data_IF_601579259157
#
_entry.id   IF_601579259157
#
_cell.length_a   1.000
_cell.length_b   1.000
_cell.length_c   1.000
_cell.angle_alpha   90.00
_cell.angle_beta   90.00
_cell.angle_gamma   90.00
#
_symmetry.space_group_name_H-M   'P 1'
#
loop_
_entity.id
_entity.type
_entity.pdbx_description
1 polymer ?
#
# COMPACT_ATOMS: atom_id res chain seq x y z
N UNK A 1 30.14 6.94 1.48
CA UNK A 1 29.92 6.47 2.95
C UNK A 1 29.19 6.70 3.89
N UNK A 2 28.86 8.08 5.02
CA UNK A 2 28.05 7.94 6.06
C UNK A 2 26.81 7.76 5.29
N UNK A 3 26.25 7.96 4.38
CA UNK A 3 24.85 7.88 3.60
C UNK A 3 24.75 6.82 3.00
N UNK A 4 25.85 6.07 2.45
CA UNK A 4 25.63 4.67 2.12
C UNK A 4 25.51 3.48 3.12
N UNK A 5 26.52 4.18 4.42
CA UNK A 5 26.13 3.11 5.65
C UNK A 5 24.49 3.07 5.94
N UNK A 6 24.02 4.37 6.10
CA UNK A 6 22.63 4.32 6.50
C UNK A 6 21.48 3.54 5.25
N UNK A 7 22.00 3.78 4.00
CA UNK A 7 20.78 3.16 3.07
C UNK A 7 21.43 1.42 3.37
N UNK A 8 22.66 0.88 3.64
CA UNK A 8 22.90 -0.51 3.67
C UNK A 8 22.36 -1.26 4.80
N UNK A 9 22.49 -0.11 6.27
CA UNK A 9 22.09 -0.96 7.09
C UNK A 9 20.36 -0.61 7.63
N UNK A 10 19.82 0.05 6.83
CA UNK A 10 18.08 0.19 6.38
C UNK A 10 17.55 -0.95 5.63
N UNK A 11 18.47 -1.47 4.13
CA UNK A 11 18.23 -2.12 3.47
C UNK A 11 18.29 -3.93 4.80
N UNK A 12 19.20 -3.70 5.26
CA UNK A 12 19.69 -5.28 5.99
C UNK A 12 18.73 -5.16 7.18
N UNK A 13 17.79 -3.98 7.89
CA UNK A 13 17.29 -3.83 9.15
C UNK A 13 18.24 -3.90 9.85
N UNK A 14 19.34 -3.43 10.04
CA UNK A 14 20.47 -3.38 11.29
C UNK A 14 19.79 -1.81 12.10
N UNK A 15 18.99 -2.21 12.99
CA UNK A 15 18.42 -0.68 13.54
C UNK A 15 19.72 -0.18 14.20
N UNK A 16 20.53 -0.76 14.96
CA UNK A 16 21.85 0.00 15.52
C UNK A 16 22.81 0.81 15.03
N UNK A 17 22.85 0.17 13.52
CA UNK A 17 23.42 0.84 12.65
C UNK A 17 22.51 2.09 12.13
N UNK A 18 21.88 1.90 11.78
CA UNK A 18 20.94 2.80 11.65
C UNK A 18 20.62 4.30 12.73
N UNK A 19 20.58 4.00 14.08
CA UNK A 19 20.62 4.67 14.80
C UNK A 19 21.80 5.37 15.19
N UNK A 20 22.73 5.02 14.79
CA UNK A 20 24.87 5.54 14.36
C UNK A 20 24.58 5.93 13.61
N UNK A 21 23.81 6.00 12.38
CA UNK A 21 24.05 6.84 11.28
C UNK A 21 23.49 7.92 11.54
N UNK A 22 22.23 7.73 12.17
CA UNK A 22 21.15 8.88 12.14
C UNK A 22 21.66 10.03 13.42
N UNK A 23 22.22 9.30 14.30
CA UNK A 23 23.16 10.14 15.27
C UNK A 23 24.15 11.27 14.67
N UNK A 24 24.91 10.48 13.46
CA UNK A 24 26.49 10.98 13.03
C UNK A 24 25.84 12.02 11.73
N UNK A 25 24.45 12.28 11.65
CA UNK A 25 23.99 13.39 10.92
C UNK A 25 23.95 13.18 9.42
N UNK A 26 23.65 11.39 8.82
CA UNK A 26 23.41 11.14 7.68
C UNK A 26 22.03 11.55 7.07
N UNK A 27 22.06 11.96 5.71
CA UNK A 27 20.85 12.21 5.52
C UNK A 27 20.08 11.32 4.76
N UNK A 28 18.86 11.79 5.62
CA UNK A 28 17.58 10.86 5.79
C UNK A 28 16.51 10.51 4.52
N UNK A 29 17.43 11.14 3.05
CA UNK A 29 16.94 11.47 2.27
C UNK A 29 18.13 10.89 1.05
N UNK A 30 18.95 10.21 1.62
CA UNK A 30 19.89 9.69 0.53
C UNK A 30 19.42 8.69 -0.48
N UNK A 31 19.65 8.02 -1.16
CA UNK A 31 19.12 7.92 -2.37
C UNK A 31 20.25 6.76 -2.98
N UNK A 32 19.79 5.13 -3.28
CA UNK A 32 20.78 4.33 -3.78
C UNK A 32 20.39 4.29 -5.09
N UNK A 33 20.77 3.62 -6.08
CA UNK A 33 20.89 3.37 -7.43
C UNK A 33 20.09 3.59 -7.80
N UNK A 34 18.67 3.28 -7.16
CA UNK A 34 17.41 3.41 -7.72
C UNK A 34 16.55 4.38 -7.13
N UNK A 35 17.45 5.19 -6.63
CA UNK A 35 16.81 6.40 -6.42
C UNK A 35 15.50 6.11 -4.94
N UNK A 36 16.61 4.55 -4.36
CA UNK A 36 14.98 4.47 -3.34
C UNK A 36 15.96 5.12 -1.84
N UNK A 37 15.23 5.78 -1.02
CA UNK A 37 15.19 6.14 0.04
C UNK A 37 15.59 4.77 1.41
N UNK A 38 16.07 5.13 2.24
CA UNK A 38 16.14 4.20 4.00
C UNK A 38 15.00 4.00 4.44
N UNK A 39 14.10 5.06 3.90
CA UNK A 39 12.76 4.63 4.78
C UNK A 39 12.23 3.77 3.44
N UNK A 40 12.20 3.82 2.38
CA UNK A 40 11.16 2.94 1.27
C UNK A 40 12.06 1.53 1.29
N UNK A 41 13.20 1.38 1.88
CA UNK A 41 14.28 -0.14 2.04
C UNK A 41 13.80 -0.49 2.85
N UNK A 42 13.54 0.43 3.66
CA UNK A 42 12.40 -0.20 5.31
C UNK A 42 11.37 -0.85 4.98
N UNK A 43 10.87 -0.35 4.33
CA UNK A 43 9.50 -0.44 3.91
C UNK A 43 9.19 -1.18 3.52
N UNK A 44 9.61 -1.44 2.14
CA UNK A 44 9.55 -2.48 1.56
C UNK A 44 10.00 -3.86 2.11
N UNK A 45 11.11 -4.21 2.63
CA UNK A 45 11.82 -5.26 3.42
C UNK A 45 11.08 -5.81 5.12
N UNK A 46 10.04 -4.81 5.04
CA UNK A 46 9.35 -4.92 6.74
C UNK A 46 9.90 -4.42 7.70
N UNK A 47 11.27 -3.98 7.72
CA UNK A 47 11.88 -3.74 8.44
C UNK A 47 11.16 -2.32 9.76
N UNK A 48 10.65 -2.97 10.55
CA UNK A 48 9.44 -1.87 11.51
C UNK A 48 10.11 -0.91 12.18
N UNK A 49 11.76 -1.41 13.05
CA UNK A 49 12.45 -0.95 13.69
C UNK A 49 13.03 0.04 13.31
N UNK A 50 13.41 0.04 11.97
CA UNK A 50 14.36 0.65 11.17
C UNK A 50 13.34 1.91 10.98
N UNK A 51 12.35 1.69 10.49
CA UNK A 51 11.41 2.59 9.63
C UNK A 51 11.24 3.71 10.96
N UNK A 52 10.67 3.51 12.05
CA UNK A 52 10.40 3.85 13.58
C UNK A 52 11.70 4.67 13.87
N UNK A 53 12.56 4.63 13.66
CA UNK A 53 13.96 5.13 13.90
C UNK A 53 13.83 6.50 12.81
N UNK A 54 13.83 6.05 11.53
CA UNK A 54 13.39 6.93 10.14
C UNK A 54 12.43 7.77 10.73
N UNK A 55 11.37 7.66 10.62
CA UNK A 55 10.36 8.53 10.88
C UNK A 55 10.26 9.11 12.66
N UNK A 56 11.08 8.77 13.26
CA UNK A 56 10.85 9.87 14.65
C UNK A 56 12.23 10.49 14.41
N UNK A 57 12.90 10.71 13.18
CA UNK A 57 14.36 11.61 12.33
C UNK A 57 13.62 13.05 11.60
N UNK A 58 12.35 12.26 11.15
CA UNK A 58 11.39 13.07 10.45
C UNK A 58 11.65 12.59 8.73
N UNK A 59 11.98 11.53 8.29
CA UNK A 59 12.06 10.71 7.16
C UNK A 59 10.64 11.09 6.61
N UNK A 60 10.93 11.34 5.03
CA UNK A 60 9.71 11.48 4.04
C UNK A 60 8.94 10.57 4.33
N UNK A 61 7.63 10.04 3.69
CA UNK A 61 7.14 8.80 3.79
C UNK A 61 6.92 9.06 2.60
N UNK A 62 6.97 10.29 1.59
CA UNK A 62 6.26 9.98 0.42
C UNK A 62 7.32 10.51 -0.70
N UNK A 63 8.70 10.13 -0.44
CA UNK A 63 9.82 10.68 -1.76
C UNK A 63 9.54 8.98 -2.54
N UNK A 64 9.44 9.80 -3.68
CA UNK A 64 9.20 8.57 -5.15
C UNK A 64 10.71 8.00 -5.58
N UNK A 65 10.66 6.43 -5.58
CA UNK A 65 12.01 6.02 -6.17
C UNK A 65 11.69 6.04 -7.78
N UNK A 66 12.30 5.29 -8.62
CA UNK A 66 12.40 5.33 -9.98
C UNK A 66 12.02 4.79 -10.18
N UNK A 67 10.88 4.05 -9.79
CA UNK A 67 9.51 3.18 -10.17
C UNK A 67 8.63 3.54 -9.55
N UNK A 68 8.55 4.75 -9.29
CA UNK A 68 7.27 5.77 -8.42
C UNK A 68 6.61 4.97 -7.80
N UNK A 69 7.27 3.87 -6.53
CA UNK A 69 7.12 3.77 -5.23
C UNK A 69 7.47 4.84 -4.04
N UNK A 70 6.51 5.02 -3.23
CA UNK A 70 7.07 5.91 -1.77
C UNK A 70 6.57 4.62 -0.94
N UNK A 71 7.72 4.80 0.65
CA UNK A 71 7.33 3.85 1.60
C UNK A 71 6.07 3.80 1.75
N UNK A 72 4.76 4.93 2.01
CA UNK A 72 3.57 4.89 1.88
C UNK A 72 3.25 3.71 0.39
N UNK A 73 3.02 3.82 -0.37
CA UNK A 73 2.53 3.01 -1.38
C UNK A 73 3.10 1.70 -1.37
N UNK A 74 4.07 1.30 -0.94
CA UNK A 74 4.46 -0.12 -0.76
C UNK A 74 4.20 -1.25 0.47
N UNK A 75 3.46 -0.41 1.56
CA UNK A 75 3.06 -1.07 2.47
C UNK A 75 1.91 -1.77 1.83
N UNK A 76 0.74 -1.02 0.69
CA UNK A 76 -0.49 -1.70 0.40
C UNK A 76 0.11 -3.35 -0.63
N UNK A 77 1.26 -3.12 -0.95
CA UNK A 77 1.96 -4.60 -1.33
C UNK A 77 2.46 -5.23 -0.48
N UNK A 78 3.25 -5.44 0.26
CA UNK A 78 3.84 -6.02 1.67
C UNK A 78 2.75 -6.49 2.36
N UNK A 79 1.15 -5.74 2.57
CA UNK A 79 0.25 -5.74 3.52
C UNK A 79 0.28 -5.81 5.04
N UNK A 80 1.48 -4.91 5.38
CA UNK A 80 2.04 -4.62 6.74
C UNK A 80 1.00 -3.74 7.18
N UNK A 81 0.44 -4.69 8.25
CA UNK A 81 -0.46 -3.20 8.95
C UNK A 81 0.52 -2.38 10.32
N UNK A 82 1.80 -3.15 10.24
CA UNK A 82 2.70 -2.39 11.57
C UNK A 82 3.78 -1.24 10.73
N UNK A 83 3.78 -1.48 9.75
CA UNK A 83 4.48 -0.77 8.87
C UNK A 83 3.53 0.42 8.69
N UNK A 84 2.52 0.17 8.22
CA UNK A 84 1.36 1.24 7.71
C UNK A 84 1.18 2.32 8.75
N UNK A 85 1.15 1.51 10.32
CA UNK A 85 1.09 2.09 11.85
C UNK A 85 2.40 3.36 12.08
N UNK A 86 3.24 2.85 11.76
CA UNK A 86 4.55 3.45 11.85
C UNK A 86 4.51 4.49 10.97
N UNK A 87 3.98 4.59 9.80
CA UNK A 87 4.16 5.72 8.82
C UNK A 87 3.32 7.00 8.62
N UNK A 88 2.18 6.33 9.22
CA UNK A 88 1.25 7.46 9.16
C UNK A 88 1.29 8.78 10.23
N UNK A 89 1.53 8.55 11.31
CA UNK A 89 2.38 9.84 12.13
C UNK A 89 3.02 10.86 11.33
N UNK A 90 3.67 10.26 9.87
CA UNK A 90 4.45 11.10 9.54
C UNK A 90 3.24 12.00 8.24
N UNK A 91 2.34 11.76 8.23
CA UNK A 91 1.12 12.17 7.18
C UNK A 91 1.58 11.65 6.31
N UNK A 92 1.16 11.03 5.41
CA UNK A 92 1.76 10.27 4.09
C UNK A 92 0.69 10.99 3.10
N UNK A 93 0.82 11.43 1.88
CA UNK A 93 -0.14 11.76 0.45
C UNK A 93 -0.95 10.63 0.29
N UNK A 94 -2.34 10.54 0.95
CA UNK A 94 -2.73 9.52 0.43
C UNK A 94 -3.21 9.47 -1.01
N UNK A 95 -3.00 10.31 -1.94
CA UNK A 95 -3.27 10.73 -3.53
C UNK A 95 -2.29 10.50 -3.91
N UNK A 96 -0.80 10.22 -3.73
CA UNK A 96 0.11 10.00 -4.68
C UNK A 96 -0.18 8.88 -4.70
N UNK A 97 -0.03 8.41 -6.55
CA UNK A 97 -0.28 7.57 -7.21
C UNK A 97 1.38 6.43 -7.58
N UNK A 98 0.94 5.26 -7.48
CA UNK A 98 1.96 3.85 -8.09
C UNK A 98 2.29 4.20 -9.98
N UNK A 99 3.19 3.45 -10.35
CA UNK A 99 3.42 3.35 -11.87
C UNK A 99 2.11 2.63 -12.20
N UNK A 100 0.98 2.50 -11.71
CA UNK A 100 0.40 1.72 -12.59
C UNK A 100 -1.26 2.55 -11.95
N UNK A 101 -0.82 4.14 -11.12
CA UNK A 101 -2.28 4.99 -11.34
C UNK A 101 -3.13 4.43 -9.96
N UNK A 102 -2.64 3.52 -9.12
CA UNK A 102 -3.13 3.30 -7.91
C UNK A 102 -2.35 3.72 -6.91
N UNK A 103 -3.78 4.11 -5.92
CA UNK A 103 -3.34 4.43 -4.57
C UNK A 103 -2.86 2.64 -3.39
N UNK A 104 -2.29 3.13 -2.57
CA UNK A 104 -1.96 1.80 -1.74
C UNK A 104 -3.43 0.92 -1.46
N UNK A 105 -4.31 1.04 -1.40
CA UNK A 105 -5.88 0.28 -1.13
C UNK A 105 -5.59 -0.49 -2.18
N UNK A 106 -4.92 -0.50 -3.70
CA UNK A 106 -5.41 -1.30 -4.89
C UNK A 106 -4.52 -2.59 -5.07
N UNK A 107 -3.21 -2.22 -4.44
CA UNK A 107 -2.63 -3.84 -4.53
C UNK A 107 -3.22 -4.71 -3.31
N UNK A 108 -3.18 -3.70 -2.20
CA UNK A 108 -3.81 -4.48 -1.50
C UNK A 108 -5.36 -5.16 -1.43
N UNK A 109 -6.11 -4.91 -2.52
CA UNK A 109 -7.57 -5.68 -2.96
C UNK A 109 -7.13 -6.81 -3.58
N UNK A 110 -6.02 -6.58 -4.30
CA UNK A 110 -5.25 -7.52 -5.34
C UNK A 110 -4.75 -8.64 -4.82
N UNK A 111 -4.06 -8.41 -3.75
CA UNK A 111 -3.40 -9.50 -3.11
C UNK A 111 -4.26 -9.83 -1.74
N UNK A 112 -5.20 -9.61 -1.42
CA UNK A 112 -5.52 -10.23 -0.56
C UNK A 112 -5.66 -10.19 1.03
N UNK A 113 -4.88 -8.84 1.10
CA UNK A 113 -4.00 -7.95 2.65
C UNK A 113 -5.30 -7.68 3.23
N UNK A 114 -6.05 -8.56 3.87
CA UNK A 114 -7.17 -8.04 4.80
C UNK A 114 -7.22 -7.19 5.89
N UNK A 115 -6.35 -7.40 6.40
CA UNK A 115 -6.26 -6.12 7.71
C UNK A 115 -5.80 -5.60 7.55
N UNK A 116 -4.46 -5.05 6.34
CA UNK A 116 -4.22 -4.07 5.78
C UNK A 116 -5.58 -2.83 4.98
N UNK A 117 -5.88 -3.91 4.39
CA UNK A 117 -7.43 -3.25 3.91
C UNK A 117 -8.36 -2.72 4.69
N UNK A 118 -8.85 -3.55 5.94
CA UNK A 118 -9.30 -2.81 6.99
C UNK A 118 -9.04 -1.97 7.74
N UNK A 119 -7.38 -1.62 8.31
CA UNK A 119 -6.71 -0.80 8.42
C UNK A 119 -6.83 0.86 7.98
N UNK A 120 -6.21 0.62 6.34
CA UNK A 120 -6.13 1.92 5.55
C UNK A 120 -6.94 2.33 5.17
N UNK A 121 -8.19 1.72 5.25
CA UNK A 121 -9.67 2.04 4.98
C UNK A 121 -10.26 3.45 6.09
N UNK A 122 -9.78 3.33 7.23
CA UNK A 122 -9.79 4.39 8.22
C UNK A 122 -9.30 5.50 7.78
N UNK A 123 -8.23 5.25 6.93
CA UNK A 123 -7.38 6.73 7.01
C UNK A 123 -8.32 7.81 6.35
N UNK A 124 -9.39 7.41 5.28
CA UNK A 124 -9.68 8.34 4.84
C UNK A 124 -9.18 8.49 3.44
N UNK A 125 -8.06 7.44 3.11
CA UNK A 125 -7.95 7.07 1.63
C UNK A 125 -9.20 6.92 0.78
N UNK A 126 -9.26 7.16 -0.83
CA UNK A 126 -10.07 6.95 -1.48
C UNK A 126 -10.74 6.03 -1.60
N UNK A 127 -11.67 5.51 -1.17
CA UNK A 127 -12.19 3.96 -1.63
C UNK A 127 -12.29 3.82 -3.01
N UNK A 128 -12.70 4.80 -4.05
CA UNK A 128 -13.45 4.40 -5.27
C UNK A 128 -12.67 4.92 -6.05
N UNK A 129 -10.97 5.34 -5.37
CA UNK A 129 -9.63 5.38 -6.66
C UNK A 129 -9.71 4.39 -7.56
N UNK A 130 -9.57 5.33 -8.66
CA UNK A 130 -9.76 4.50 -9.88
C UNK A 130 -8.14 4.07 -10.83
N UNK A 131 -7.54 3.19 -11.10
CA UNK A 131 -6.06 3.12 -11.47
C UNK A 131 -6.08 3.46 -12.94
N UNK A 132 -5.15 3.20 -13.40
CA UNK A 132 -4.59 3.21 -15.34
C UNK A 132 -5.46 2.31 -15.67
N UNK A 133 -5.67 1.45 -15.12
CA UNK A 133 -7.02 -0.02 -15.88
C UNK A 133 -8.16 0.37 -15.99
N UNK A 134 -8.54 1.50 -15.30
CA UNK A 134 -9.86 2.10 -15.42
C UNK A 134 -10.77 1.00 -13.89
N UNK A 135 -9.91 0.57 -13.15
CA UNK A 135 -10.23 -0.46 -12.05
C UNK A 135 -10.15 0.31 -10.07
N UNK A 136 -11.43 0.05 -9.79
CA UNK A 136 -11.27 0.69 -8.84
C UNK A 136 -10.87 -0.76 -7.57
N UNK A 137 -10.22 -0.51 -6.40
CA UNK A 137 -10.07 -1.39 -5.33
C UNK A 137 -11.34 -2.66 -5.56
N UNK A 138 -12.47 -2.37 -5.55
CA UNK A 138 -13.19 -3.70 -5.52
C UNK A 138 -13.65 -3.95 -6.94
N UNK A 139 -13.08 -3.60 -7.87
CA UNK A 139 -13.21 -4.00 -9.32
C UNK A 139 -11.76 -5.34 -9.49
N UNK A 140 -10.52 -4.52 -8.79
CA UNK A 140 -9.38 -5.55 -8.17
C UNK A 140 -9.66 -6.93 -7.72
N UNK A 141 -10.12 -6.72 -6.56
CA UNK A 141 -10.61 -7.65 -5.73
C UNK A 141 -11.19 -8.87 -6.32
N UNK A 142 -12.46 -8.47 -7.15
CA UNK A 142 -13.22 -9.48 -7.84
C UNK A 142 -12.78 -9.94 -8.87
N UNK A 143 -11.97 -9.31 -9.82
CA UNK A 143 -11.08 -9.43 -11.03
C UNK A 143 -10.09 -10.58 -11.25
N UNK A 144 -9.27 -10.77 -10.29
CA UNK A 144 -8.04 -10.63 -9.63
C UNK A 144 -8.00 -11.48 -8.57
N UNK A 145 -8.99 -11.51 -8.45
CA UNK A 145 -9.10 -12.36 -7.20
C UNK A 145 -9.54 -14.15 -7.21
N UNK A 146 -9.48 -14.58 -6.43
CA UNK A 146 -10.45 -16.51 -6.33
C UNK A 146 -11.74 -16.51 -5.99
N UNK A 147 -12.37 -15.34 -5.54
CA UNK A 147 -13.50 -15.55 -4.77
C UNK A 147 -13.91 -16.41 -3.27
N UNK A 148 -12.56 -16.35 -2.64
CA UNK A 148 -12.43 -17.44 -1.33
C UNK A 148 -12.39 -16.38 0.17
N UNK A 149 -12.15 -17.02 1.10
CA UNK A 149 -13.00 -15.96 2.47
C UNK A 149 -12.86 -14.71 2.31
N UNK A 150 -11.11 -14.74 1.75
CA UNK A 150 -10.28 -12.91 2.33
C UNK A 150 -10.37 -12.27 1.12
N UNK A 151 -10.82 -12.39 0.00
CA UNK A 151 -11.86 -11.62 -1.02
C UNK A 151 -12.78 -11.62 -0.88
N UNK A 152 -14.22 -12.50 0.13
CA UNK A 152 -15.39 -11.80 -0.10
C UNK A 152 -15.37 -10.94 1.29
N UNK A 153 -14.37 -11.06 2.45
CA UNK A 153 -13.76 -9.95 3.58
C UNK A 153 -13.48 -8.74 3.52
N UNK A 154 -12.80 -8.50 2.27
CA UNK A 154 -12.30 -7.58 1.61
C UNK A 154 -13.30 -6.84 0.98
N UNK A 155 -14.45 -7.58 0.02
CA UNK A 155 -15.20 -6.57 -0.74
C UNK A 155 -16.33 -6.30 0.29
N UNK A 156 -16.76 -7.03 2.12
CA UNK A 156 -17.53 -6.33 2.89
C UNK A 156 -16.97 -5.50 3.05
N UNK A 157 -15.69 -5.35 3.52
CA UNK A 157 -14.75 -3.67 4.22
C UNK A 157 -15.04 -2.58 2.78
N UNK A 158 -15.08 -3.58 1.89
CA UNK A 158 -15.16 -1.94 0.53
C UNK A 158 -16.25 -1.29 1.13
N UNK A 159 -17.26 -2.14 1.01
CA UNK A 159 -18.48 -1.99 0.83
C UNK A 159 -19.34 -1.07 1.77
N UNK A 160 -18.84 -1.52 3.42
CA UNK A 160 -18.77 -1.00 4.19
C UNK A 160 -18.33 0.44 4.41
N UNK A 161 -16.62 0.35 3.79
CA UNK A 161 -16.68 1.66 3.65
C UNK A 161 -17.14 2.91 2.68
N UNK A 162 -17.93 2.12 2.08
CA UNK A 162 -18.72 3.40 0.96
C UNK A 162 -17.93 2.83 -0.16
N UNK A 163 -17.70 2.17 -0.74
CA UNK A 163 -17.62 1.36 -2.40
C UNK A 163 -18.41 1.22 -3.25
N UNK A 164 -18.82 2.40 -4.65
CA UNK A 164 -19.86 2.04 -5.71
C UNK A 164 -19.78 1.29 -5.94
N UNK A 165 -20.60 0.48 -6.26
CA UNK A 165 -21.00 -1.02 -6.42
C UNK A 165 -21.21 -0.76 -8.00
N UNK A 166 -21.43 0.25 -8.68
CA UNK A 166 -22.20 0.79 -9.17
C UNK A 166 -21.04 1.15 -10.52
N UNK A 167 -19.79 1.25 -9.74
CA UNK A 167 -18.53 1.83 -10.66
C UNK A 167 -17.99 0.84 -11.78
N UNK A 168 -18.54 0.75 -13.02
CA UNK A 168 -17.89 -0.44 -14.03
C UNK A 168 -16.03 0.08 -14.43
N UNK A 169 -15.80 -1.33 -14.92
CA UNK A 169 -14.22 -1.07 -15.88
C UNK A 169 -14.76 -0.15 -16.92
N UNK A 170 -13.70 -0.17 -18.18
CA UNK A 170 -13.96 0.47 -19.04
C UNK A 170 -14.70 -0.16 -20.26
N UNK A 171 -15.20 -1.20 -20.00
CA UNK A 171 -16.10 -1.56 -21.32
C UNK A 171 -17.48 -1.72 -20.60
N UNK A 172 -17.64 -1.43 -19.23
CA UNK A 172 -18.68 -0.83 -18.78
C UNK A 172 -19.30 -2.26 -18.10
N UNK A 173 -18.22 -3.31 -17.78
CA UNK A 173 -18.90 -4.55 -16.81
C UNK A 173 -18.61 -4.07 -15.12
N UNK A 174 -19.57 -3.80 -14.54
CA UNK A 174 -19.59 -4.00 -12.90
C UNK A 174 -18.73 -5.16 -12.02
N UNK A 175 -18.50 -4.93 -11.01
CA UNK A 175 -18.18 -5.58 -9.98
C UNK A 175 -18.99 -6.90 -9.89
N UNK A 176 -19.89 -6.51 -9.89
CA UNK A 176 -21.20 -7.45 -10.02
C UNK A 176 -21.23 -8.89 -10.80
N UNK A 177 -21.24 -8.38 -12.53
CA UNK A 177 -21.25 -8.81 -13.78
C UNK A 177 -19.79 -9.60 -13.32
N UNK A 178 -18.63 -9.23 -12.98
CA UNK A 178 -17.49 -9.79 -13.20
C UNK A 178 -17.53 -11.05 -11.98
N UNK A 179 -18.07 -11.05 -10.74
CA UNK A 179 -18.15 -12.02 -10.28
C UNK A 179 -19.15 -13.42 -10.66
N UNK A 180 -20.33 -12.96 -10.89
CA UNK A 180 -21.51 -13.80 -11.26
C UNK A 180 -20.18 -14.25 -12.93
N UNK A 181 -19.77 -13.66 -13.71
CA UNK A 181 -18.85 -14.63 -14.85
C UNK A 181 -17.72 -15.12 -13.99
N UNK A 182 -16.95 -14.87 -13.32
CA UNK A 182 -16.07 -15.89 -12.42
C UNK A 182 -16.61 -17.25 -11.61
N UNK A 183 -18.38 -16.97 -10.99
CA UNK A 183 -18.49 -18.12 -10.73
C UNK A 183 -18.58 -17.27 -8.79
N UNK A 184 -18.02 -16.64 -8.91
CA UNK A 184 -18.24 -16.25 -6.99
C UNK A 184 -19.16 -15.94 -6.82
N UNK A 185 -20.26 -16.99 -6.22
CA UNK A 185 -21.33 -16.65 -5.69
C UNK A 185 -22.10 -16.33 -4.77
N UNK A 186 -20.48 -15.59 -3.29
CA UNK A 186 -20.44 -15.23 -2.31
C UNK A 186 -20.89 -14.16 -2.38
N UNK A 187 -19.34 -13.83 -3.70
CA UNK A 187 -19.06 -12.32 -3.44
C UNK A 187 -20.43 -11.50 -4.59
N UNK A 188 -20.96 -12.51 -5.03
CA UNK A 188 -21.84 -12.01 -5.90
C UNK A 188 -23.61 -11.73 -4.98
N UNK A 189 -23.54 -12.47 -4.33
CA UNK A 189 -24.53 -12.38 -3.14
C UNK A 189 -24.29 -10.77 -2.40
N UNK A 190 -22.88 -10.68 -1.98
CA UNK A 190 -22.96 -9.62 -1.32
C UNK A 190 -22.46 -7.76 -2.04
N UNK A 191 -22.65 -8.17 -3.04
CA UNK A 191 -22.94 -6.96 -4.41
C UNK A 191 -23.84 -7.03 -5.10
N UNK A 192 -24.87 -7.93 -4.71
CA UNK A 192 -26.28 -7.25 -4.77
C UNK A 192 -27.04 -6.77 -3.30
N UNK A 193 -26.71 -6.61 -2.32
CA UNK A 193 -26.73 -5.69 -1.07
C UNK A 193 -27.98 -6.50 -0.67
#
# INVERSE_FOLDING_TARGET
VLDDELLTAAAAGDAAAVREAVTEGADLEARDGRQRTPLLLAAAEDHVEVAQILVAAGADPDALDAQHDTPWLVTGVTGSVAMLRVLLPAKPDLTIRNRYGGVSLIPACERGHVDYVREVLKTGIDVNHVNDLGWTGLLEAVILGDGSAKYQEIVRLLLAAGADRDLADREGVTALQHAVKQGQREIAALLRG
#
